data_IF_434186334861
#
_entry.id   IF_434186334861
#
_cell.length_a   1.000
_cell.length_b   1.000
_cell.length_c   1.000
_cell.angle_alpha   90.00
_cell.angle_beta   90.00
_cell.angle_gamma   90.00
#
_symmetry.space_group_name_H-M   'P 1'
#
loop_
_entity.id
_entity.type
_entity.pdbx_description
1 polymer ?
#
# COMPACT_ATOMS: atom_id res chain seq x y z
N UNK A 1 7.08 -19.00 -4.31
CA UNK A 1 7.21 -18.62 -2.72
C UNK A 1 6.87 -20.15 -2.06
N UNK A 2 7.75 -19.70 -0.92
CA UNK A 2 7.34 -20.89 0.19
C UNK A 2 6.09 -20.61 0.29
N UNK A 3 4.57 -21.03 0.55
CA UNK A 3 3.56 -20.87 0.54
C UNK A 3 3.33 -20.14 1.89
N UNK A 4 3.48 -19.41 1.97
CA UNK A 4 3.11 -17.70 3.43
C UNK A 4 1.94 -17.80 4.33
N UNK A 5 0.57 -18.54 3.55
CA UNK A 5 -0.46 -19.14 4.08
C UNK A 5 -1.71 -18.07 4.27
N UNK A 6 -1.77 -17.09 3.24
CA UNK A 6 -2.32 -15.89 3.69
C UNK A 6 -3.66 -16.00 2.74
N UNK A 7 -4.86 -15.29 3.38
CA UNK A 7 -6.28 -15.51 2.70
C UNK A 7 -6.08 -14.89 1.39
N UNK A 8 -5.07 -13.97 0.77
CA UNK A 8 -5.54 -13.19 -0.15
C UNK A 8 -4.12 -13.66 -1.02
N UNK A 9 -3.21 -14.20 -1.58
CA UNK A 9 -2.38 -14.52 -1.44
C UNK A 9 -1.56 -14.17 -2.88
N UNK A 10 -3.08 -13.27 -3.72
CA UNK A 10 -2.62 -12.82 -5.09
C UNK A 10 -2.72 -11.34 -5.13
N UNK A 11 -2.94 -10.71 -3.46
CA UNK A 11 -2.34 -9.41 -3.82
C UNK A 11 -0.96 -9.13 -3.48
N UNK A 12 0.07 -10.41 -3.45
CA UNK A 12 1.47 -10.15 -3.63
C UNK A 12 2.20 -10.96 -4.99
N UNK A 13 3.62 -10.69 -5.23
CA UNK A 13 3.87 -11.31 -5.94
C UNK A 13 5.88 -11.11 -6.02
N UNK A 14 6.20 -12.64 -5.74
CA UNK A 14 7.55 -12.36 -5.45
C UNK A 14 8.39 -12.14 -6.49
N UNK A 15 9.73 -11.60 -6.12
CA UNK A 15 10.69 -11.51 -7.06
C UNK A 15 10.63 -12.30 -7.99
N UNK A 16 10.92 -13.81 -7.67
CA UNK A 16 11.27 -14.81 -8.82
C UNK A 16 9.91 -14.33 -10.12
N UNK A 17 8.82 -14.54 -9.26
CA UNK A 17 7.41 -14.44 -10.19
C UNK A 17 7.34 -13.47 -11.26
N UNK A 18 7.69 -12.42 -10.43
CA UNK A 18 7.98 -10.91 -10.86
C UNK A 18 8.87 -11.14 -12.68
N UNK A 19 10.12 -11.60 -11.87
CA UNK A 19 11.43 -11.32 -12.97
C UNK A 19 10.72 -12.31 -14.46
N UNK A 20 9.98 -13.68 -13.99
CA UNK A 20 9.41 -14.14 -15.05
C UNK A 20 8.41 -13.75 -15.77
N UNK A 21 8.15 -12.60 -15.68
CA UNK A 21 6.52 -11.88 -16.18
C UNK A 21 6.94 -10.46 -16.41
N UNK A 22 7.89 -10.13 -16.07
CA UNK A 22 8.13 -8.48 -16.30
C UNK A 22 7.86 -7.39 -17.39
N UNK A 23 7.55 -8.19 -18.56
CA UNK A 23 7.17 -7.84 -19.73
C UNK A 23 5.84 -7.48 -19.55
N UNK A 24 5.09 -8.56 -18.81
CA UNK A 24 3.76 -8.85 -19.03
C UNK A 24 2.84 -8.15 -17.80
N UNK A 25 3.50 -7.07 -17.33
CA UNK A 25 2.86 -6.28 -15.90
C UNK A 25 3.24 -5.35 -16.25
N UNK A 26 2.26 -4.34 -15.26
CA UNK A 26 2.88 -2.70 -15.39
C UNK A 26 3.41 -2.66 -14.14
N UNK A 27 5.03 -2.03 -13.78
CA UNK A 27 5.42 -2.54 -12.69
C UNK A 27 5.60 -0.48 -12.49
N UNK A 28 5.62 -0.32 -10.80
CA UNK A 28 5.30 1.17 -10.46
C UNK A 28 6.45 0.79 -9.48
N UNK A 29 7.08 1.70 -9.53
CA UNK A 29 8.50 2.53 -8.50
C UNK A 29 7.81 3.47 -7.72
N UNK A 30 7.39 2.88 -6.19
CA UNK A 30 7.19 4.75 -5.08
C UNK A 30 8.18 4.77 -4.43
N UNK A 31 9.40 4.71 -4.63
CA UNK A 31 10.73 4.79 -4.02
C UNK A 31 10.93 6.35 -4.35
N UNK A 32 11.70 7.29 -3.65
CA UNK A 32 11.80 8.71 -3.89
C UNK A 32 12.23 8.81 -5.24
N UNK A 33 12.92 9.86 -5.75
CA UNK A 33 13.17 9.87 -7.27
C UNK A 33 14.76 9.53 -6.91
N UNK A 34 15.34 10.14 -6.17
CA UNK A 34 16.92 9.88 -6.34
C UNK A 34 17.24 8.80 -6.38
N UNK A 35 16.00 7.31 -5.60
CA UNK A 35 16.52 5.89 -5.70
C UNK A 35 16.48 5.32 -6.57
N UNK A 36 14.89 5.91 -7.34
CA UNK A 36 14.43 5.30 -8.86
C UNK A 36 15.72 5.55 -9.72
N UNK A 37 16.23 7.04 -9.85
CA UNK A 37 17.10 7.38 -10.69
C UNK A 37 18.60 6.23 -10.06
N UNK A 38 18.69 6.12 -9.46
CA UNK A 38 20.05 5.31 -9.01
C UNK A 38 19.78 4.06 -9.26
N UNK A 39 18.83 2.98 -9.61
CA UNK A 39 18.40 2.36 -10.16
C UNK A 39 17.17 1.87 -10.27
N UNK A 40 16.50 0.91 -10.88
CA UNK A 40 15.14 0.11 -10.78
C UNK A 40 14.79 -1.22 -11.26
N UNK A 41 14.03 -1.45 -11.18
CA UNK A 41 13.58 -2.55 -11.67
C UNK A 41 13.31 -2.37 -13.23
N UNK A 42 13.91 -3.17 -14.19
CA UNK A 42 13.68 -3.07 -15.65
C UNK A 42 12.05 -3.02 -16.13
N UNK A 43 11.71 -1.88 -16.73
CA UNK A 43 10.01 -1.48 -17.39
C UNK A 43 9.61 -0.49 -15.89
N UNK A 44 10.01 -0.53 -15.40
CA UNK A 44 9.10 0.05 -13.43
C UNK A 44 8.95 1.57 -14.39
N UNK A 45 7.50 2.13 -13.85
CA UNK A 45 7.31 3.69 -14.10
C UNK A 45 7.52 4.11 -12.34
N UNK A 46 8.01 5.74 -12.62
CA UNK A 46 8.44 5.99 -11.43
C UNK A 46 7.04 7.04 -11.09
N UNK A 47 6.46 6.77 -9.96
CA UNK A 47 5.42 7.59 -9.10
C UNK A 47 5.78 7.38 -7.57
N UNK A 48 6.20 8.97 -7.10
CA UNK A 48 6.13 8.71 -5.55
C UNK A 48 5.04 9.43 -4.82
N UNK A 49 4.32 8.09 -4.25
CA UNK A 49 2.23 8.98 -3.92
C UNK A 49 2.92 9.43 -2.32
N UNK A 50 3.76 9.77 -1.35
CA UNK A 50 3.98 9.94 -0.65
C UNK A 50 4.28 11.93 -1.11
N UNK A 51 4.66 12.05 -2.30
CA UNK A 51 4.64 13.90 -2.56
C UNK A 51 3.19 13.98 -2.82
N UNK A 52 1.91 13.34 -2.70
CA UNK A 52 0.59 13.98 -3.16
C UNK A 52 0.14 13.01 -1.82
N UNK A 53 -0.34 14.40 -1.69
CA UNK A 53 -1.36 14.42 -0.04
C UNK A 53 -2.67 14.88 -0.02
N UNK A 54 -3.60 14.77 0.78
CA UNK A 54 -4.72 15.37 1.32
C UNK A 54 -4.90 15.51 2.53
N UNK A 55 -5.22 16.66 2.77
CA UNK A 55 -5.68 17.43 4.04
C UNK A 55 -7.09 17.50 4.03
N UNK A 56 -7.87 17.49 3.52
CA UNK A 56 -9.30 17.74 3.73
C UNK A 56 -10.30 16.06 3.58
N UNK A 57 -10.52 15.91 4.52
CA UNK A 57 -11.03 14.87 4.75
C UNK A 57 -12.99 14.50 4.33
N UNK A 58 -13.13 16.32 3.98
CA UNK A 58 -14.87 15.76 3.26
C UNK A 58 -14.87 14.94 1.82
N UNK A 59 -16.00 14.19 1.93
CA UNK A 59 -16.41 13.51 0.87
C UNK A 59 -16.27 14.09 -0.36
N UNK A 60 -16.23 14.91 -0.65
CA UNK A 60 -16.48 15.91 -1.92
C UNK A 60 -14.89 15.75 -2.24
N UNK A 61 -13.80 16.13 -1.46
CA UNK A 61 -12.58 16.45 -1.61
C UNK A 61 -11.96 14.94 -1.46
N UNK A 62 -12.01 14.08 -1.21
CA UNK A 62 -11.43 12.51 -1.29
C UNK A 62 -12.10 12.45 -2.60
N UNK A 63 -13.33 12.74 -2.99
CA UNK A 63 -13.77 12.22 -4.50
C UNK A 63 -12.71 12.65 -5.46
N UNK A 64 -13.08 14.06 -5.52
CA UNK A 64 -11.87 14.86 -6.29
C UNK A 64 -10.60 14.39 -6.44
N UNK A 65 -9.82 13.84 -5.32
CA UNK A 65 -8.52 13.76 -5.44
C UNK A 65 -8.71 12.33 -6.05
N UNK A 66 -9.31 11.38 -5.64
CA UNK A 66 -9.29 9.88 -6.15
C UNK A 66 -9.49 9.86 -7.53
N UNK A 67 -10.33 10.88 -7.91
CA UNK A 67 -10.27 11.22 -9.63
C UNK A 67 -8.99 11.62 -9.92
N UNK A 68 -8.65 12.72 -9.10
CA UNK A 68 -7.41 13.21 -9.73
C UNK A 68 -6.07 11.62 -9.82
N UNK A 69 -5.86 11.13 -9.03
CA UNK A 69 -5.20 10.38 -8.95
C UNK A 69 -5.25 9.21 -9.67
N UNK A 70 -6.73 8.86 -10.03
CA UNK A 70 -6.96 7.65 -11.38
C UNK A 70 -6.71 8.59 -12.63
N UNK A 71 -6.63 9.88 -12.74
CA UNK A 71 -6.07 10.79 -14.16
C UNK A 71 -4.19 10.55 -14.27
N UNK A 72 -3.72 10.72 -12.89
CA UNK A 72 -2.56 10.98 -13.06
C UNK A 72 -2.08 9.60 -13.02
N UNK A 73 -2.28 8.15 -12.76
CA UNK A 73 -1.97 6.76 -13.25
C UNK A 73 -1.99 6.77 -14.80
N UNK A 74 -3.48 7.07 -15.35
CA UNK A 74 -3.37 7.39 -16.72
C UNK A 74 -2.15 8.05 -17.22
N UNK A 75 -1.80 9.29 -17.37
CA UNK A 75 -1.13 9.81 -17.75
C UNK A 75 0.75 9.34 -17.28
N UNK A 76 0.47 8.56 -16.43
CA UNK A 76 1.68 7.86 -16.08
C UNK A 76 2.43 6.73 -16.38
N UNK A 77 1.07 5.69 -17.38
CA UNK A 77 1.05 4.93 -17.78
C UNK A 77 0.62 3.67 -17.28
N UNK A 78 -0.26 3.99 -16.17
CA UNK A 78 -0.67 2.88 -15.15
C UNK A 78 -2.26 2.55 -15.92
N UNK A 79 -2.10 1.97 -16.30
CA UNK A 79 -3.73 1.46 -17.20
C UNK A 79 -4.37 0.19 -16.67
N UNK A 80 -5.77 -0.05 -17.03
CA UNK A 80 -6.16 -0.84 -15.79
C UNK A 80 -6.47 -2.35 -16.90
N UNK A 81 -5.83 -2.55 -17.94
CA UNK A 81 -5.78 -3.37 -18.93
C UNK A 81 -4.38 -4.66 -18.32
N UNK A 82 -3.40 -3.88 -17.88
CA UNK A 82 -2.71 -5.22 -17.13
C UNK A 82 -2.45 -5.45 -15.74
N UNK A 83 -1.95 -6.09 -15.09
CA UNK A 83 -1.76 -6.86 -13.77
C UNK A 83 -0.97 -5.62 -13.26
N UNK A 84 -0.89 -4.76 -12.66
CA UNK A 84 -0.29 -3.68 -11.43
C UNK A 84 0.77 -4.08 -10.67
N UNK A 85 1.83 -4.14 -10.74
CA UNK A 85 2.34 -4.70 -9.55
C UNK A 85 3.75 -3.16 -8.99
N UNK A 86 2.89 -2.69 -7.84
CA UNK A 86 3.55 -1.72 -6.79
C UNK A 86 5.06 -2.17 -5.79
N UNK A 87 6.29 -1.18 -5.60
CA UNK A 87 7.08 -1.50 -4.98
C UNK A 87 7.66 -0.47 -4.44
N UNK A 88 8.25 -0.80 -3.24
CA UNK A 88 9.05 0.45 -2.68
C UNK A 88 10.21 -0.41 -2.57
N UNK A 89 11.57 0.11 -1.74
CA UNK A 89 12.22 -0.81 -1.06
C UNK A 89 12.54 -2.17 -0.18
N UNK A 90 11.18 -2.13 0.66
CA UNK A 90 10.49 -3.33 1.19
C UNK A 90 9.10 -3.60 1.22
N UNK A 91 8.29 -4.28 1.88
CA UNK A 91 6.98 -4.72 1.55
C UNK A 91 6.07 -3.37 2.12
N UNK A 92 6.20 -2.28 1.90
CA UNK A 92 5.69 -1.20 2.74
C UNK A 92 4.62 -0.31 2.61
N UNK A 93 4.53 1.24 2.96
CA UNK A 93 3.22 1.54 2.97
C UNK A 93 3.15 2.52 2.02
N UNK A 94 4.11 2.37 1.08
CA UNK A 94 4.22 3.32 -0.05
C UNK A 94 3.93 2.35 -1.35
N UNK A 95 3.45 1.72 -1.41
CA UNK A 95 3.33 0.26 -2.42
C UNK A 95 2.15 -0.34 -2.13
N UNK A 96 1.75 -0.37 -0.75
CA UNK A 96 0.52 -0.96 0.07
C UNK A 96 -0.06 0.42 -0.80
N UNK A 97 -0.24 1.45 -0.46
CA UNK A 97 -1.53 3.25 -1.06
C UNK A 97 -1.50 2.71 -2.47
N UNK A 98 -0.62 2.42 -2.72
CA UNK A 98 -0.92 2.53 -4.60
C UNK A 98 -1.66 1.64 -4.93
N UNK A 99 -1.82 -0.01 -4.37
CA UNK A 99 -2.50 -0.99 -4.16
C UNK A 99 -3.76 -0.50 -3.75
N UNK A 100 -4.67 -0.03 -2.66
CA UNK A 100 -5.24 0.28 -2.09
C UNK A 100 -5.63 1.73 -2.74
N UNK A 101 -5.80 2.57 -3.99
CA UNK A 101 -5.66 3.34 -4.44
C UNK A 101 -6.47 2.31 -5.88
N UNK A 102 -5.74 1.67 -6.53
CA UNK A 102 -6.12 0.76 -7.20
C UNK A 102 -7.58 0.39 -6.90
N UNK A 103 -7.36 -0.42 -5.99
CA UNK A 103 -8.64 -1.05 -5.28
C UNK A 103 -10.00 -0.74 -5.05
N UNK A 104 -9.61 1.18 -4.86
CA UNK A 104 -10.42 1.78 -4.31
C UNK A 104 -11.13 1.93 -5.45
N UNK A 105 -10.41 2.85 -6.51
CA UNK A 105 -10.44 3.00 -7.85
C UNK A 105 -11.10 1.70 -9.32
N UNK A 106 -11.28 0.67 -8.78
CA UNK A 106 -12.14 -0.25 -8.91
C UNK A 106 -11.25 -1.39 -9.62
N UNK A 107 -9.86 -1.51 -10.06
CA UNK A 107 -8.93 -2.14 -10.58
C UNK A 107 -7.99 -3.20 -9.59
N UNK A 108 -8.75 -4.40 -9.39
CA UNK A 108 -8.34 -5.06 -8.77
C UNK A 108 -6.77 -6.23 -9.08
N UNK A 109 -6.54 -6.58 -10.29
CA UNK A 109 -5.62 -6.85 -10.46
C UNK A 109 -3.75 -6.58 -10.37
N UNK A 110 -4.28 -6.25 -8.88
CA UNK A 110 -3.46 -5.46 -8.45
C UNK A 110 -2.38 -6.15 -7.55
N UNK A 111 -0.81 -6.33 -7.29
CA UNK A 111 -0.25 -7.11 -6.12
C UNK A 111 1.02 -5.46 -5.44
N UNK A 112 1.64 -5.79 -4.29
CA UNK A 112 2.72 -5.83 -4.12
C UNK A 112 3.62 -6.46 -4.24
N UNK A 113 5.02 -6.28 -4.14
CA UNK A 113 6.30 -6.78 -4.81
C UNK A 113 6.71 -7.26 -2.53
N UNK A 114 6.78 -8.45 -2.64
CA UNK A 114 7.27 -8.72 -1.53
C UNK A 114 8.80 -8.71 -1.07
N UNK A 115 8.77 -7.85 -0.26
CA UNK A 115 10.25 -7.46 0.07
C UNK A 115 10.90 -6.57 -0.99
N UNK A 116 10.12 -5.86 -1.59
CA UNK A 116 10.30 -4.76 -2.59
C UNK A 116 11.64 -5.14 -3.08
N UNK A 117 12.42 -3.60 -3.28
CA UNK A 117 13.68 -3.64 -4.30
C UNK A 117 15.11 -4.60 -3.89
N UNK A 118 14.49 -4.93 -2.32
CA UNK A 118 15.64 -5.09 -1.28
C UNK A 118 15.68 -6.37 -1.94
N UNK A 119 14.23 -7.63 -1.82
CA UNK A 119 14.43 -8.44 -2.03
C UNK A 119 14.77 -9.23 -3.57
N UNK A 120 14.37 -8.24 -4.75
CA UNK A 120 14.64 -8.17 -6.50
C UNK A 120 16.41 -8.43 -6.04
N UNK A 121 17.10 -7.65 -5.07
CA UNK A 121 18.25 -7.46 -5.56
C UNK A 121 19.34 -8.82 -4.89
N UNK A 122 18.15 -9.11 -3.68
CA UNK A 122 18.83 -10.38 -2.74
C UNK A 122 18.65 -11.60 -3.52
N UNK A 123 17.81 -11.67 -4.78
CA UNK A 123 17.58 -12.92 -5.56
C UNK A 123 18.71 -12.53 -6.87
N UNK A 124 19.82 -11.53 -6.99
CA UNK A 124 20.68 -10.89 -7.88
C UNK A 124 20.21 -10.63 -9.05
N UNK A 125 19.03 -10.37 -8.96
CA UNK A 125 18.09 -9.72 -10.18
C UNK A 125 18.58 -8.53 -10.76
N UNK A 126 19.22 -8.04 -11.97
CA UNK A 126 19.56 -6.95 -12.08
C UNK A 126 18.82 -5.61 -11.80
N UNK A 127 19.35 -4.23 -11.63
CA UNK A 127 18.34 -2.89 -11.55
C UNK A 127 18.92 -2.34 -13.29
N UNK A 128 18.48 -1.44 -13.46
CA UNK A 128 18.48 -0.32 -14.51
C UNK A 128 18.65 0.86 -14.52
N UNK A 129 19.19 1.40 -15.09
CA UNK A 129 18.94 3.53 -15.17
C UNK A 129 18.42 3.63 -16.24
N UNK A 130 17.94 2.59 -16.93
CA UNK A 130 17.28 2.96 -18.40
C UNK A 130 16.02 3.87 -18.02
N UNK A 131 15.58 4.69 -18.02
CA UNK A 131 14.10 5.07 -18.53
C UNK A 131 13.75 5.53 -19.59
N UNK A 132 12.78 5.11 -19.75
CA UNK A 132 11.46 4.91 -21.06
C UNK A 132 10.69 6.01 -20.60
N UNK A 133 10.31 7.11 -22.03
CA UNK A 133 9.07 7.45 -21.13
C UNK A 133 7.49 6.89 -21.57
N UNK A 134 6.83 6.86 -20.48
CA UNK A 134 5.78 6.02 -20.64
C UNK A 134 4.74 6.95 -21.46
N UNK A 135 4.47 6.09 -22.14
CA UNK A 135 2.92 6.36 -23.52
C UNK A 135 1.99 6.38 -21.77
N UNK A 136 0.68 7.43 -21.96
CA UNK A 136 -0.38 7.25 -21.41
C UNK A 136 -1.00 5.87 -21.70
N UNK A 137 -1.44 5.73 -21.03
CA UNK A 137 -2.70 4.42 -20.82
C UNK A 137 -4.01 4.64 -20.07
N UNK A 138 -5.05 3.56 -20.27
CA UNK A 138 -6.23 4.31 -20.19
C UNK A 138 -6.56 3.74 -18.58
N UNK A 139 -7.24 4.69 -17.82
CA UNK A 139 -7.38 3.92 -16.41
C UNK A 139 -8.69 4.13 -16.25
N UNK A 140 -9.54 3.26 -16.33
CA UNK A 140 -10.84 3.12 -16.34
C UNK A 140 -11.31 2.94 -14.81
N UNK A 141 -11.59 4.25 -13.86
CA UNK A 141 -12.09 4.51 -12.62
C UNK A 141 -13.69 4.03 -12.17
N UNK A 142 -14.08 2.85 -11.54
CA UNK A 142 -15.37 2.33 -11.02
C UNK A 142 -14.76 2.55 -9.46
N UNK A 143 -15.20 3.60 -8.96
CA UNK A 143 -14.93 3.48 -7.36
C UNK A 143 -15.61 2.56 -6.37
N UNK A 144 -15.30 2.51 -5.49
CA UNK A 144 -15.28 1.09 -4.52
C UNK A 144 -15.55 2.00 -3.20
N UNK A 145 -16.39 2.40 -2.83
CA UNK A 145 -16.62 3.25 -1.47
C UNK A 145 -16.56 2.82 0.08
N UNK A 146 -16.63 1.08 -0.69
CA UNK A 146 -16.42 0.14 0.89
C UNK A 146 -15.07 0.14 1.52
N UNK A 147 -14.36 -0.02 0.17
CA UNK A 147 -12.99 0.05 0.58
C UNK A 147 -12.32 2.00 1.35
N UNK A 148 -12.99 2.64 1.50
CA UNK A 148 -12.66 3.74 2.52
C UNK A 148 -13.50 3.89 3.71
N UNK A 149 -13.03 4.26 4.72
CA UNK A 149 -13.93 4.64 6.10
C UNK A 149 -13.34 6.34 5.98
N UNK A 150 -14.64 7.09 5.95
CA UNK A 150 -14.68 8.66 6.09
C UNK A 150 -14.41 8.80 7.98
N UNK A 151 -13.74 9.70 8.26
CA UNK A 151 -13.44 10.46 9.24
C UNK A 151 -15.00 10.33 9.83
N UNK A 152 -16.18 11.15 9.96
CA UNK A 152 -17.44 11.33 10.37
C UNK A 152 -17.99 9.76 10.54
N UNK A 153 -18.13 9.20 9.70
CA UNK A 153 -18.41 7.80 10.08
C UNK A 153 -18.03 6.32 11.12
N UNK A 154 -16.37 6.90 10.76
CA UNK A 154 -15.66 6.29 12.12
C UNK A 154 -15.95 6.76 13.37
N UNK A 155 -15.87 8.26 13.17
CA UNK A 155 -16.79 9.02 14.75
C UNK A 155 -17.83 8.53 15.16
N UNK A 156 -19.07 8.27 14.45
CA UNK A 156 -20.06 7.59 14.47
C UNK A 156 -20.07 6.06 14.91
N UNK A 157 -18.49 5.30 14.89
CA UNK A 157 -18.92 3.82 15.23
C UNK A 157 -17.75 3.77 16.50
N UNK A 158 -17.28 4.90 16.80
CA UNK A 158 -16.53 4.86 17.95
C UNK A 158 -16.90 4.27 19.30
N UNK A 159 -16.13 3.54 20.08
CA UNK A 159 -16.86 2.60 21.22
C UNK A 159 -17.51 1.54 21.04
N UNK A 160 -18.20 1.24 19.66
CA UNK A 160 -18.80 0.00 19.59
C UNK A 160 -17.37 -1.69 19.70
N UNK A 161 -18.07 -2.41 20.18
CA UNK A 161 -17.39 -3.64 20.30
C UNK A 161 -16.59 -4.43 19.24
N UNK A 162 -17.34 -4.24 18.01
CA UNK A 162 -16.86 -4.97 16.67
C UNK A 162 -16.53 -4.68 15.71
N UNK A 163 -15.79 -2.45 15.85
CA UNK A 163 -15.10 -1.85 15.36
C UNK A 163 -14.05 -1.97 16.24
N UNK A 164 -12.85 -1.61 15.11
CA UNK A 164 -11.19 -1.56 15.35
C UNK A 164 -10.83 -0.68 15.14
N UNK A 165 -10.41 0.80 15.19
CA UNK A 165 -9.31 1.51 14.86
C UNK A 165 -8.02 1.22 14.87
N UNK A 166 -7.05 0.91 13.74
CA UNK A 166 -6.04 0.27 13.95
C UNK A 166 -5.11 1.20 13.39
N UNK A 167 -4.15 1.66 14.30
CA UNK A 167 -3.26 2.45 14.22
C UNK A 167 -1.72 1.96 13.36
N UNK A 168 -1.43 2.25 12.29
CA UNK A 168 -0.29 1.38 11.82
C UNK A 168 0.93 2.97 11.72
N UNK A 169 0.92 3.86 12.40
CA UNK A 169 1.78 4.59 12.68
C UNK A 169 3.07 4.45 13.49
N UNK A 170 4.40 4.94 13.58
CA UNK A 170 5.53 5.34 14.94
C UNK A 170 4.54 5.17 16.23
N UNK A 171 5.37 4.69 17.13
CA UNK A 171 4.88 4.40 18.40
C UNK A 171 4.77 5.97 19.08
N UNK A 172 5.70 6.51 18.33
CA UNK A 172 6.06 8.03 19.53
C UNK A 172 5.07 8.99 18.58
N UNK A 173 4.07 8.57 17.74
CA UNK A 173 3.21 9.17 16.64
C UNK A 173 1.69 8.96 17.78
N UNK A 174 1.72 7.30 18.02
CA UNK A 174 0.50 6.95 19.14
C UNK A 174 0.44 7.69 20.26
N UNK A 175 1.43 7.59 20.93
CA UNK A 175 1.35 8.23 21.92
C UNK A 175 1.77 9.46 21.91
N UNK A 176 1.51 10.34 21.59
CA UNK A 176 1.55 11.99 20.87
C UNK A 176 2.86 12.61 21.44
N UNK A 177 4.09 11.72 21.52
CA UNK A 177 5.18 12.46 21.76
C UNK A 177 5.89 12.62 20.35
N UNK A 178 5.19 12.44 19.31
CA UNK A 178 5.56 13.13 17.83
C UNK A 178 4.25 13.60 17.17
N UNK A 179 4.06 15.13 17.57
CA UNK A 179 3.09 15.46 17.18
C UNK A 179 2.87 16.15 15.49
N UNK A 180 2.28 15.84 14.70
CA UNK A 180 2.61 15.64 13.25
C UNK A 180 1.20 16.52 12.61
N UNK A 181 0.33 16.64 13.68
CA UNK A 181 -1.17 17.50 13.70
C UNK A 181 -1.43 18.60 14.79
N UNK A 182 -2.24 19.26 14.87
CA UNK A 182 -2.96 20.71 15.57
C UNK A 182 -3.15 19.56 17.47
N UNK A 183 -3.39 17.95 16.86
CA UNK A 183 -3.37 17.19 18.14
C UNK A 183 -2.23 16.08 18.34
N UNK A 184 -1.47 15.69 19.29
CA UNK A 184 -0.85 14.72 19.00
C UNK A 184 -1.83 13.05 19.43
N UNK A 185 -1.28 12.25 19.60
CA UNK A 185 -1.74 10.62 20.07
C UNK A 185 -2.71 10.03 19.15
N UNK A 186 -3.68 9.70 19.39
CA UNK A 186 -4.57 8.47 18.30
C UNK A 186 -5.70 8.41 18.72
N UNK A 187 -6.84 7.77 17.64
CA UNK A 187 -8.02 7.97 17.79
C UNK A 187 -8.98 7.30 19.26
N UNK A 188 -9.63 7.60 20.17
CA UNK A 188 -9.76 7.04 20.54
C UNK A 188 -10.26 5.36 21.14
N UNK A 189 -10.03 4.58 21.77
CA UNK A 189 -10.50 2.76 21.54
C UNK A 189 -9.26 2.19 20.59
N UNK A 190 -8.45 3.07 19.66
CA UNK A 190 -7.34 2.89 18.55
C UNK A 190 -6.78 1.62 19.28
N UNK A 191 -6.09 0.18 18.11
CA UNK A 191 -5.09 -0.36 18.84
C UNK A 191 -3.74 -0.40 17.95
N UNK A 192 -2.49 -0.08 18.67
CA UNK A 192 -1.34 -0.03 17.92
C UNK A 192 -0.69 -1.04 17.26
N UNK A 193 -0.14 -1.23 16.34
CA UNK A 193 0.49 -1.82 15.40
C UNK A 193 1.40 -1.41 14.24
N UNK A 194 2.52 -0.73 14.52
CA UNK A 194 3.30 -0.05 13.33
C UNK A 194 2.96 -0.91 12.62
N UNK A 195 3.18 -0.44 11.38
CA UNK A 195 3.63 -1.29 9.63
C UNK A 195 4.76 -2.27 9.70
N UNK A 196 6.07 -1.70 10.22
CA UNK A 196 7.32 -2.38 10.19
C UNK A 196 6.87 -3.78 11.02
N UNK A 197 6.19 -4.19 11.72
CA UNK A 197 5.87 -5.17 12.50
C UNK A 197 5.18 -6.32 11.66
N UNK A 198 5.09 -6.03 10.74
CA UNK A 198 4.47 -6.95 9.52
C UNK A 198 5.36 -7.55 9.09
N UNK A 199 6.63 -7.15 9.12
CA UNK A 199 8.21 -7.47 8.34
C UNK A 199 8.70 -8.17 8.99
N UNK A 200 9.68 -8.95 8.24
CA UNK A 200 10.54 -9.56 8.79
C UNK A 200 11.87 -9.43 8.38
N UNK A 201 12.93 -9.39 8.73
CA UNK A 201 14.55 -9.06 8.52
C UNK A 201 14.61 -8.77 7.19
N UNK A 202 13.71 -9.26 6.36
CA UNK A 202 13.75 -9.26 4.74
C UNK A 202 13.44 -8.42 4.35
N UNK A 203 12.35 -7.71 4.99
CA UNK A 203 11.63 -6.28 4.23
C UNK A 203 10.51 -7.30 3.76
N UNK A 204 10.18 -8.64 3.95
CA UNK A 204 9.06 -9.25 3.21
C UNK A 204 7.85 -9.39 4.56
N UNK A 205 6.72 -9.61 3.99
CA UNK A 205 5.97 -9.83 4.93
C UNK A 205 5.96 -11.36 5.26
N UNK A 206 6.08 -10.98 7.40
CA UNK A 206 5.24 -12.40 7.85
C UNK A 206 5.15 -13.37 7.37
N UNK A 207 5.39 -14.35 8.05
CA UNK A 207 3.91 -15.45 7.50
C UNK A 207 2.03 -15.19 8.27
N UNK A 208 1.59 -16.22 7.27
CA UNK A 208 0.07 -15.42 8.09
C UNK A 208 -0.24 -16.20 9.52
N UNK A 209 0.94 -17.02 9.66
CA UNK A 209 0.21 -17.10 11.35
C UNK A 209 0.51 -16.83 12.03
N UNK A 210 1.96 -16.43 12.00
CA UNK A 210 2.58 -15.40 13.06
C UNK A 210 2.13 -14.11 12.82
N UNK A 211 0.93 -13.51 11.84
CA UNK A 211 0.57 -12.13 11.64
C UNK A 211 -0.38 -12.59 12.59
N UNK A 212 -1.74 -13.85 12.05
CA UNK A 212 -2.72 -14.03 12.51
C UNK A 212 -2.51 -13.91 14.06
N UNK A 213 -1.29 -14.68 14.42
CA UNK A 213 -1.01 -14.73 16.27
C UNK A 213 -0.91 -13.37 16.76
N UNK A 214 0.12 -11.99 16.09
CA UNK A 214 0.06 -10.85 16.29
C UNK A 214 -1.19 -10.09 16.44
N UNK A 215 -2.29 -10.71 15.82
CA UNK A 215 -3.48 -9.45 15.75
C UNK A 215 -4.25 -10.03 16.61
N UNK A 216 -4.31 -11.25 16.96
CA UNK A 216 -5.45 -11.84 17.83
C UNK A 216 -4.84 -11.51 19.27
N UNK A 217 -3.56 -11.48 19.25
CA UNK A 217 -3.41 -11.02 21.13
C UNK A 217 -3.80 -9.57 21.00
N UNK A 218 -4.19 -8.69 20.24
CA UNK A 218 -4.59 -7.82 20.87
C UNK A 218 -5.95 -7.33 20.37
N UNK A 219 -6.58 -8.49 20.16
CA UNK A 219 -8.02 -8.69 20.06
C UNK A 219 -8.96 -8.22 18.89
N UNK A 220 -8.06 -8.67 18.07
CA UNK A 220 -8.22 -7.89 16.08
C UNK A 220 -8.64 -9.35 15.60
N UNK A 221 -9.82 -9.73 15.14
CA UNK A 221 -10.08 -11.05 14.79
C UNK A 221 -11.44 -10.65 13.43
N UNK A 222 -11.43 -11.79 12.52
CA UNK A 222 -12.23 -11.74 11.54
C UNK A 222 -13.67 -11.62 11.51
N UNK A 223 -14.05 -11.40 12.58
CA UNK A 223 -15.60 -11.41 13.25
C UNK A 223 -15.48 -9.86 13.41
N UNK A 224 -14.80 -8.57 13.50
CA UNK A 224 -14.71 -7.52 13.21
C UNK A 224 -14.03 -6.62 12.19
N UNK A 225 -15.24 -5.77 12.03
CA UNK A 225 -14.83 -4.25 11.05
C UNK A 225 -13.30 -3.67 11.59
N UNK A 226 -12.07 -3.74 10.78
CA UNK A 226 -11.03 -3.28 11.12
C UNK A 226 -10.92 -2.10 10.52
N UNK A 227 -10.94 -0.81 11.03
CA UNK A 227 -10.28 0.06 10.06
C UNK A 227 -8.97 0.53 10.39
N UNK A 228 -7.71 0.08 9.56
CA UNK A 228 -6.18 0.45 9.08
C UNK A 228 -6.25 2.23 9.23
N UNK A 229 -5.47 2.65 9.76
CA UNK A 229 -4.50 4.47 9.23
C UNK A 229 -3.93 4.64 9.95
#
# INVERSE_FOLDING_TARGET
MSDKGYANPELLISPRDLHERVADVCIVDTRPTHAYVAGHIPGALHLDLYSISLNDTREQAFDAFMWMLGYLFGNRGIGTDKTVVWYEDDSGVRAARGLWICEYLGHSDVRVLDGGCNAWQAMGYELTTDCEEAAPAEFVADAVPGRHMGADVLNGLLGREDVVPLDTRGEDEYFGRNVRAARGGAIPGAVHVEYVNNLDETGAFKPADELRAMYEALGISPDKEIVPY
#
